data_IF_127222655535
#
_entry.id   IF_127222655535
#
_cell.length_a   1.000
_cell.length_b   1.000
_cell.length_c   1.000
_cell.angle_alpha   90.00
_cell.angle_beta   90.00
_cell.angle_gamma   90.00
#
_symmetry.space_group_name_H-M   'P 1'
#
loop_
_entity.id
_entity.type
_entity.pdbx_description
1 polymer ?
#
# COMPACT_ATOMS: atom_id res chain seq x y z
N UNK A 1 14.51 -7.72 -5.36
CA UNK A 1 12.75 -7.92 -4.58
C UNK A 1 11.92 -7.98 -6.15
N UNK A 2 10.98 -8.80 -5.74
CA UNK A 2 9.74 -9.59 -6.41
C UNK A 2 9.05 -8.25 -6.94
N UNK A 3 8.91 -7.38 -7.87
CA UNK A 3 8.20 -6.70 -8.28
C UNK A 3 6.51 -6.69 -8.71
N UNK A 4 5.98 -6.38 -8.32
CA UNK A 4 4.30 -6.95 -8.07
C UNK A 4 3.86 -5.42 -8.78
N UNK A 5 3.35 -5.53 -9.96
CA UNK A 5 2.40 -4.81 -10.51
C UNK A 5 1.04 -5.07 -10.60
N UNK A 6 0.31 -4.50 -9.72
CA UNK A 6 -1.50 -4.20 -9.85
C UNK A 6 -1.93 -2.71 -9.57
N UNK A 7 -2.64 -3.19 -11.20
CA UNK A 7 -3.49 -1.96 -11.06
C UNK A 7 -4.87 -1.95 -10.61
N UNK A 8 -5.88 -1.38 -9.34
CA UNK A 8 -7.07 -1.03 -8.78
C UNK A 8 -7.88 -0.26 -9.80
N UNK A 9 -8.62 -1.02 -10.64
CA UNK A 9 -9.78 -0.34 -10.85
C UNK A 9 -11.16 -0.09 -9.89
N UNK A 10 -11.70 0.95 -9.77
CA UNK A 10 -13.27 1.17 -9.00
C UNK A 10 -14.26 1.69 -9.37
N UNK A 11 -14.63 1.18 -10.12
CA UNK A 11 -16.21 1.75 -10.30
C UNK A 11 -17.44 2.30 -9.22
N UNK A 12 -17.82 3.59 -10.12
CA UNK A 12 -18.85 3.84 -9.49
C UNK A 12 -18.51 4.70 -7.98
N UNK A 13 -17.06 4.92 -7.81
CA UNK A 13 -17.10 6.34 -6.77
C UNK A 13 -17.02 7.54 -7.18
N UNK A 14 -17.44 8.50 -6.73
CA UNK A 14 -17.53 9.92 -7.12
C UNK A 14 -16.26 10.26 -6.60
N UNK A 15 -15.66 11.54 -8.02
CA UNK A 15 -14.77 11.81 -7.80
C UNK A 15 -14.65 13.19 -6.78
N UNK A 16 -13.43 13.03 -6.08
CA UNK A 16 -13.75 14.15 -4.85
C UNK A 16 -13.65 13.53 -3.59
N UNK A 17 -14.84 12.29 -3.40
CA UNK A 17 -14.52 11.02 -2.41
C UNK A 17 -13.23 11.12 -1.46
N UNK A 18 -13.63 11.32 -0.27
CA UNK A 18 -12.20 10.37 0.47
C UNK A 18 -12.27 8.97 0.04
N UNK A 19 -10.55 8.21 -0.16
CA UNK A 19 -10.70 7.00 -0.49
C UNK A 19 -9.86 6.56 1.07
N UNK A 20 -10.19 5.32 1.09
CA UNK A 20 -9.28 4.32 2.29
C UNK A 20 -8.61 3.63 1.31
N UNK A 21 -7.43 3.02 1.67
CA UNK A 21 -6.61 1.93 1.03
C UNK A 21 -6.24 1.06 2.40
N UNK A 22 -6.74 0.01 2.81
CA UNK A 22 -5.97 -1.06 3.39
C UNK A 22 -5.00 -2.15 3.31
N UNK A 23 -3.89 -2.58 4.01
CA UNK A 23 -3.13 -3.34 3.53
C UNK A 23 -3.23 -4.19 5.01
N UNK A 24 -2.83 -6.01 4.23
CA UNK A 24 -2.22 -6.65 5.63
C UNK A 24 -0.93 -6.92 5.18
N UNK A 25 0.20 -6.79 5.58
CA UNK A 25 1.49 -7.34 5.94
C UNK A 25 1.92 -8.79 6.63
N UNK A 26 2.40 -9.17 5.40
CA UNK A 26 3.07 -10.63 6.42
C UNK A 26 4.59 -10.48 5.79
N UNK A 27 5.02 -11.04 6.89
CA UNK A 27 6.90 -11.34 6.82
C UNK A 27 7.10 -12.72 7.30
N UNK A 28 8.09 -13.13 6.89
CA UNK A 28 8.37 -14.54 6.87
C UNK A 28 9.79 -14.80 8.21
N UNK A 29 9.32 -15.34 9.02
CA UNK A 29 10.11 -15.47 10.41
C UNK A 29 10.30 -16.77 11.01
N UNK A 30 11.61 -17.19 11.22
CA UNK A 30 12.72 -16.41 10.82
C UNK A 30 13.18 -15.98 9.46
N UNK A 31 13.71 -14.86 8.99
CA UNK A 31 14.67 -15.34 7.86
C UNK A 31 14.34 -16.74 6.75
N UNK A 32 14.29 -17.01 6.20
CA UNK A 32 14.35 -18.33 5.39
C UNK A 32 13.74 -19.63 6.17
N UNK A 33 12.85 -19.22 6.49
CA UNK A 33 12.35 -20.26 7.27
C UNK A 33 10.54 -21.09 6.54
N UNK A 34 10.48 -20.28 5.77
CA UNK A 34 9.25 -20.42 5.06
C UNK A 34 7.77 -20.27 5.81
N UNK A 35 8.21 -19.76 6.97
CA UNK A 35 7.00 -19.50 8.29
C UNK A 35 6.36 -18.07 7.66
N UNK A 36 5.23 -17.48 7.40
CA UNK A 36 4.31 -16.51 7.14
C UNK A 36 4.07 -16.32 8.60
N UNK A 37 3.91 -15.20 9.23
CA UNK A 37 3.16 -14.83 10.02
C UNK A 37 3.50 -12.82 9.75
N UNK A 38 2.16 -12.59 10.31
CA UNK A 38 1.74 -11.28 10.43
C UNK A 38 3.11 -10.10 10.94
N UNK A 39 3.13 -9.03 10.07
CA UNK A 39 3.69 -8.58 10.76
C UNK A 39 3.23 -7.17 11.78
N UNK A 40 4.24 -7.25 13.17
CA UNK A 40 3.75 -6.44 14.01
C UNK A 40 4.05 -4.86 13.90
N UNK A 41 3.56 -4.45 15.04
CA UNK A 41 3.92 -2.75 15.05
C UNK A 41 5.20 -2.74 14.64
N UNK A 42 5.03 -1.44 14.02
CA UNK A 42 6.26 -0.83 13.71
C UNK A 42 7.64 -1.66 12.86
N UNK A 43 7.14 -2.90 12.31
CA UNK A 43 8.01 -4.02 11.72
C UNK A 43 8.32 -3.66 10.15
N UNK A 44 7.16 -2.96 9.45
CA UNK A 44 7.19 -2.80 7.90
C UNK A 44 6.87 -1.48 8.27
N UNK A 45 7.74 -1.08 7.17
CA UNK A 45 7.59 0.42 6.28
C UNK A 45 6.20 0.33 5.36
N UNK A 46 5.29 0.95 4.90
CA UNK A 46 4.59 0.74 3.69
C UNK A 46 4.69 1.84 2.92
N UNK A 47 4.66 2.04 1.96
CA UNK A 47 5.11 3.37 1.02
C UNK A 47 3.40 3.04 -0.13
N UNK A 48 2.92 4.46 -0.09
CA UNK A 48 1.61 4.57 -1.40
C UNK A 48 2.30 5.43 -2.24
N UNK A 49 2.01 5.30 -3.59
CA UNK A 49 2.33 6.20 -4.04
C UNK A 49 1.77 6.21 -5.20
N UNK A 50 1.49 7.39 -5.67
CA UNK A 50 0.76 8.11 -6.54
C UNK A 50 1.16 7.55 -8.04
N UNK A 51 0.50 6.79 -9.74
CA UNK A 51 1.37 7.01 -10.45
C UNK A 51 1.24 7.32 -11.60
N UNK A 52 -0.05 8.36 -11.33
CA UNK A 52 -0.66 8.97 -12.38
C UNK A 52 -0.95 8.20 -13.39
N UNK A 53 -0.55 8.88 -14.51
CA UNK A 53 -0.83 8.85 -16.20
C UNK A 53 0.73 7.96 -16.53
N UNK A 54 0.92 7.04 -17.55
CA UNK A 54 2.06 6.46 -17.64
C UNK A 54 3.42 6.67 -18.42
N UNK A 55 3.38 8.57 -18.71
CA UNK A 55 4.27 9.16 -18.69
C UNK A 55 4.40 10.08 -17.65
N UNK A 56 3.64 9.86 -16.29
CA UNK A 56 3.85 10.91 -15.24
C UNK A 56 4.79 10.14 -14.47
N UNK A 57 5.86 11.06 -13.65
CA UNK A 57 6.30 10.45 -12.70
C UNK A 57 6.25 10.05 -11.33
N UNK A 58 5.79 8.91 -11.12
CA UNK A 58 5.26 8.65 -9.72
C UNK A 58 5.51 9.64 -8.58
N UNK A 59 4.52 9.89 -7.29
CA UNK A 59 4.62 10.56 -6.14
C UNK A 59 4.21 10.30 -5.01
N UNK A 60 5.16 10.12 -4.18
CA UNK A 60 5.00 9.75 -2.94
C UNK A 60 4.06 10.03 -2.47
N UNK A 61 3.38 9.51 -1.31
CA UNK A 61 1.85 10.48 -0.62
C UNK A 61 2.00 10.34 0.53
N UNK A 62 2.12 9.01 1.04
CA UNK A 62 2.41 8.71 2.33
C UNK A 62 3.07 7.54 2.40
N UNK A 63 3.67 7.27 3.54
CA UNK A 63 4.54 6.13 4.15
C UNK A 63 4.08 5.53 5.85
N UNK A 64 3.75 4.86 6.04
CA UNK A 64 3.16 4.33 7.73
C UNK A 64 3.61 2.91 7.78
N UNK A 65 4.28 2.92 9.11
CA UNK A 65 4.61 1.72 9.58
C UNK A 65 2.69 0.65 10.23
N UNK A 66 3.41 -0.55 9.96
CA UNK A 66 2.71 -1.59 10.24
C UNK A 66 1.65 -1.13 12.06
N UNK A 67 0.83 -1.12 11.82
CA UNK A 67 -0.21 -1.78 13.46
C UNK A 67 0.51 -2.88 14.23
N UNK A 68 0.03 -2.71 15.31
CA UNK A 68 -0.06 -4.15 16.13
C UNK A 68 -0.56 -5.44 15.74
N UNK A 69 -1.64 -4.77 14.57
CA UNK A 69 -2.39 -6.17 14.24
C UNK A 69 -1.96 -6.04 12.16
N UNK A 70 -0.99 -6.25 12.19
CA UNK A 70 0.08 -6.06 11.11
C UNK A 70 -0.90 -5.36 9.36
N UNK A 71 -1.75 -4.62 10.09
CA UNK A 71 -2.21 -3.28 8.84
C UNK A 71 -1.68 -2.22 8.89
N UNK A 72 -1.71 -1.72 7.52
CA UNK A 72 -1.72 -0.29 7.46
C UNK A 72 -3.00 0.62 6.79
N UNK A 73 -3.20 1.50 7.08
CA UNK A 73 -4.59 2.21 6.69
C UNK A 73 -4.00 3.53 6.13
N UNK A 74 -4.24 3.92 4.78
CA UNK A 74 -3.71 5.12 4.59
C UNK A 74 -5.22 5.60 3.87
N UNK A 75 -5.67 7.14 4.54
CA UNK A 75 -6.84 7.90 4.44
C UNK A 75 -6.65 9.38 3.66
N UNK A 76 -6.97 9.27 2.89
CA UNK A 76 -7.08 11.20 2.35
C UNK A 76 -8.25 11.38 1.16
N UNK A 77 -7.91 12.21 0.40
CA UNK A 77 -8.85 12.87 -0.74
C UNK A 77 -7.66 12.71 -1.73
N UNK A 78 -7.77 11.50 -2.18
CA UNK A 78 -6.97 10.92 -3.12
C UNK A 78 -7.51 11.47 -4.46
N UNK A 79 -6.62 11.42 -5.96
CA UNK A 79 -6.89 12.30 -7.05
C UNK A 79 -7.51 10.55 -7.51
N UNK A 80 -8.03 10.71 -8.98
CA UNK A 80 -8.43 9.61 -9.88
C UNK A 80 -7.43 9.33 -10.59
N UNK A 81 -6.97 7.89 -10.33
CA UNK A 81 -5.70 7.36 -11.35
C UNK A 81 -5.23 5.79 -10.50
N UNK A 82 -3.68 5.52 -10.91
CA UNK A 82 -3.19 4.31 -10.65
C UNK A 82 -2.34 4.69 -9.25
N UNK A 83 -2.34 3.79 -8.42
CA UNK A 83 -1.00 3.82 -6.98
C UNK A 83 -0.80 2.56 -7.38
N UNK A 84 0.12 2.17 -6.19
CA UNK A 84 0.88 1.50 -6.22
C UNK A 84 0.97 1.87 -4.52
N UNK A 85 1.15 0.40 -4.06
CA UNK A 85 2.09 0.08 -2.61
C UNK A 85 2.89 -0.50 -2.27
N UNK A 86 4.17 -0.08 -1.41
CA UNK A 86 5.24 -1.33 -1.51
C UNK A 86 5.55 -1.34 -0.38
N UNK A 87 6.71 -2.49 -0.21
CA UNK A 87 6.91 -2.41 1.49
C UNK A 87 8.15 -3.00 1.53
#
# INVERSE_FOLDING_TARGET
>A
MPVVDKVLYVEGVQVGAAWQFTGKVFVEDPPGSMNWRKATAGEVEVELRFLGEWWQIGTEMETLLTDASGNVSFAGSWQSGSYTMEA
#
